data_IF_604772448912
#
_entry.id   IF_604772448912
#
_cell.length_a   1.000
_cell.length_b   1.000
_cell.length_c   1.000
_cell.angle_alpha   90.00
_cell.angle_beta   90.00
_cell.angle_gamma   90.00
#
_symmetry.space_group_name_H-M   'P 1'
#
loop_
_entity.id
_entity.type
_entity.pdbx_description
1 polymer ?
#
# COMPACT_ATOMS: atom_id res chain seq x y z
N UNK A 1 8.07 2.31 5.22
CA UNK A 1 8.94 3.16 5.75
C UNK A 1 8.41 4.86 4.99
N UNK A 2 8.75 4.45 3.52
CA UNK A 2 8.36 5.61 2.51
C UNK A 2 7.04 6.41 2.35
N UNK A 3 5.82 5.32 2.38
CA UNK A 3 4.76 5.66 2.02
C UNK A 3 4.20 6.66 3.58
N UNK A 4 4.52 6.10 4.79
CA UNK A 4 4.41 6.75 6.46
C UNK A 4 5.33 8.28 6.53
N UNK A 5 6.53 8.04 5.83
CA UNK A 5 7.13 9.62 5.65
C UNK A 5 6.82 10.60 4.56
N UNK A 6 5.82 10.02 3.65
CA UNK A 6 5.28 10.81 2.80
C UNK A 6 4.09 11.47 3.35
N UNK A 7 3.26 10.38 4.26
CA UNK A 7 2.39 11.17 4.59
C UNK A 7 2.11 11.98 5.91
N UNK A 8 3.08 11.55 6.81
CA UNK A 8 3.71 12.40 7.95
C UNK A 8 4.07 13.88 7.02
N UNK A 9 4.51 13.56 6.13
CA UNK A 9 5.29 15.10 5.80
C UNK A 9 4.30 15.71 4.80
N UNK A 10 2.71 15.19 4.92
CA UNK A 10 2.16 15.66 4.18
C UNK A 10 1.02 17.04 4.98
N UNK A 11 -0.07 17.88 4.22
CA UNK A 11 -0.90 18.42 4.67
C UNK A 11 -1.97 17.23 4.85
N UNK A 12 -2.22 16.47 5.20
CA UNK A 12 -3.22 15.58 5.50
C UNK A 12 -2.37 14.53 6.52
N UNK A 13 -1.64 14.58 7.70
CA UNK A 13 -0.78 14.01 8.65
C UNK A 13 -1.59 14.06 9.95
N UNK A 14 -2.82 14.40 10.06
CA UNK A 14 -3.31 14.48 10.98
C UNK A 14 -4.67 13.45 10.43
N UNK A 15 -4.55 12.94 9.65
CA UNK A 15 -5.73 11.97 8.69
C UNK A 15 -5.04 10.60 8.98
N UNK A 16 -6.27 10.12 8.62
CA UNK A 16 -5.84 8.28 9.01
C UNK A 16 -4.47 7.89 7.74
N UNK A 17 -4.15 7.07 8.25
CA UNK A 17 -3.16 6.50 7.40
C UNK A 17 -3.81 4.62 7.20
N UNK A 18 -4.42 4.50 5.96
CA UNK A 18 -4.38 2.82 5.81
C UNK A 18 -3.27 2.27 4.84
N UNK A 19 -3.05 1.44 5.71
CA UNK A 19 -1.90 0.61 4.55
C UNK A 19 -2.94 -0.68 4.29
N UNK A 20 -2.17 -1.48 3.04
CA UNK A 20 -3.08 -2.41 2.46
C UNK A 20 -1.51 -3.29 2.03
N UNK A 21 -1.78 -4.62 2.41
CA UNK A 21 -1.29 -5.28 1.04
C UNK A 21 -2.27 -6.38 0.52
N UNK A 22 -2.29 -5.77 -0.29
CA UNK A 22 -3.38 -6.60 -1.84
C UNK A 22 -2.56 -7.75 -2.03
N UNK A 23 -1.37 -7.83 -2.06
CA UNK A 23 -0.82 -9.81 -1.98
C UNK A 23 -1.41 -10.50 -0.61
N UNK A 24 -2.00 -9.80 0.31
CA UNK A 24 -1.80 -10.60 1.09
C UNK A 24 -3.52 -10.63 1.67
N UNK A 25 -4.59 -10.19 0.36
CA UNK A 25 -6.00 -10.36 0.82
C UNK A 25 -6.42 -11.41 -0.22
N UNK A 26 -7.48 -12.28 -0.14
CA UNK A 26 -7.47 -13.26 -1.26
C UNK A 26 -8.42 -12.40 -2.19
N UNK A 27 -8.11 -12.86 -3.48
CA UNK A 27 -8.98 -11.86 -4.55
C UNK A 27 -10.19 -11.59 -4.96
N UNK A 28 -11.09 -13.16 -4.58
CA UNK A 28 -12.52 -12.89 -4.35
C UNK A 28 -12.69 -12.08 -3.40
N UNK A 29 -12.11 -11.58 -2.42
CA UNK A 29 -12.73 -10.68 -1.76
C UNK A 29 -12.57 -9.21 -1.28
N UNK A 30 -11.07 -8.96 -2.35
CA UNK A 30 -10.29 -7.96 -2.38
C UNK A 30 -11.38 -6.64 -2.45
N UNK A 31 -12.10 -7.00 -3.48
CA UNK A 31 -13.12 -5.50 -4.31
C UNK A 31 -13.63 -5.02 -2.50
N UNK A 32 -14.63 -6.08 -2.15
CA UNK A 32 -15.49 -5.41 -1.28
C UNK A 32 -14.49 -5.17 0.14
N UNK A 33 -13.03 -5.36 0.49
CA UNK A 33 -12.29 -5.18 1.14
C UNK A 33 -12.00 -3.32 1.01
N UNK A 34 -11.75 -2.98 -0.25
CA UNK A 34 -11.08 -2.35 -0.74
C UNK A 34 -12.31 -1.15 -0.99
N UNK A 35 -13.44 -1.57 -1.08
CA UNK A 35 -14.74 -0.66 -1.38
C UNK A 35 -16.03 -0.70 -0.84
N UNK A 36 -15.75 -1.91 0.44
CA UNK A 36 -16.71 -2.20 1.44
C UNK A 36 -17.96 -2.71 0.58
N UNK A 37 -18.80 -3.64 1.58
CA UNK A 37 -20.06 -3.89 1.12
C UNK A 37 -21.33 -3.72 2.09
N UNK A 38 -22.64 -3.63 0.91
CA UNK A 38 -24.07 -2.91 1.67
C UNK A 38 -24.40 -4.39 2.33
N UNK A 39 -25.39 -4.66 3.63
CA UNK A 39 -26.16 -5.57 4.10
C UNK A 39 -26.36 -5.88 3.13
N UNK A 40 -26.23 -7.65 2.61
CA UNK A 40 -27.09 -8.63 2.15
C UNK A 40 -26.70 -8.55 0.62
N UNK A 41 -25.39 -7.47 0.38
CA UNK A 41 -24.28 -7.97 -1.30
C UNK A 41 -24.16 -9.08 -1.75
N UNK A 42 -24.13 -9.84 -0.73
CA UNK A 42 -23.88 -11.49 -1.40
C UNK A 42 -24.26 -13.12 -0.16
N UNK A 43 -24.12 -13.84 -0.38
CA UNK A 43 -24.40 -14.78 0.13
C UNK A 43 -23.25 -14.93 1.52
N UNK A 44 -23.68 -14.72 2.70
CA UNK A 44 -22.70 -15.01 3.75
C UNK A 44 -21.98 -13.55 4.16
N UNK A 45 -22.67 -12.61 3.36
CA UNK A 45 -22.40 -10.78 3.75
C UNK A 45 -22.46 -10.95 5.23
N UNK A 46 -22.02 -9.96 6.17
CA UNK A 46 -22.47 -9.80 7.25
C UNK A 46 -23.83 -8.67 7.52
N UNK A 47 -24.68 -8.93 8.18
CA UNK A 47 -25.64 -8.27 8.55
C UNK A 47 -25.76 -6.67 8.68
N UNK A 48 -24.78 -6.33 9.43
CA UNK A 48 -23.77 -4.58 9.38
C UNK A 48 -23.49 -3.97 8.38
N UNK A 49 -22.84 -5.02 6.93
CA UNK A 49 -22.30 -4.48 5.90
C UNK A 49 -20.41 -4.57 6.53
N UNK A 50 -20.35 -3.83 5.60
CA UNK A 50 -18.98 -3.92 6.30
C UNK A 50 -18.17 -2.20 5.26
N UNK A 51 -17.84 -1.14 5.99
CA UNK A 51 -16.84 -0.21 5.13
C UNK A 51 -15.11 -0.74 4.41
N UNK A 52 -15.29 -0.06 3.77
CA UNK A 52 -13.84 0.09 2.70
C UNK A 52 -12.80 0.48 3.50
N UNK A 53 -11.60 -0.21 2.56
CA UNK A 53 -10.47 0.73 2.94
C UNK A 53 -10.46 2.80 2.03
N UNK A 54 -11.51 2.59 1.43
CA UNK A 54 -11.50 3.53 0.89
C UNK A 54 -11.94 5.02 1.65
N UNK A 55 -13.22 4.24 2.83
CA UNK A 55 -13.83 4.60 3.72
C UNK A 55 -12.94 5.05 4.94
N UNK A 56 -12.26 4.13 5.23
CA UNK A 56 -11.16 4.34 6.47
C UNK A 56 -10.46 5.09 6.10
N UNK A 57 -9.84 5.53 4.71
CA UNK A 57 -9.12 6.25 4.87
C UNK A 57 -9.34 7.67 4.45
N UNK A 58 -10.52 7.96 4.86
CA UNK A 58 -11.14 9.16 4.33
C UNK A 58 -10.26 10.40 4.78
N UNK A 59 -10.17 11.40 3.90
CA UNK A 59 -9.27 12.62 4.26
C UNK A 59 -8.01 12.36 4.37
N UNK A 60 -7.40 11.05 4.66
CA UNK A 60 -6.15 10.64 4.73
C UNK A 60 -5.92 9.93 3.76
N UNK A 61 -5.03 8.67 3.53
CA UNK A 61 -4.22 8.29 2.51
C UNK A 61 -4.39 6.89 2.90
N UNK A 62 -4.18 6.44 1.94
CA UNK A 62 -4.33 4.61 1.78
C UNK A 62 -3.14 4.12 0.99
N UNK A 63 -2.27 3.19 1.65
CA UNK A 63 -1.13 2.34 0.90
C UNK A 63 -1.83 1.43 0.17
N UNK A 64 -1.93 1.44 -1.03
CA UNK A 64 -1.65 -0.06 -1.71
C UNK A 64 -0.64 -0.77 -1.79
N UNK A 65 0.03 -1.18 -1.34
CA UNK A 65 1.10 -2.28 -1.30
C UNK A 65 1.05 -3.63 -2.24
N UNK A 66 2.07 -4.01 -3.03
CA UNK A 66 1.98 -5.27 -3.92
C UNK A 66 0.63 -4.79 -4.88
N UNK A 67 0.15 -3.18 -5.49
CA UNK A 67 -0.65 -3.36 -6.27
C UNK A 67 -1.49 -3.99 -7.50
N UNK A 68 0.13 -4.46 -8.11
CA UNK A 68 0.08 -5.35 -8.98
C UNK A 68 -0.62 -6.94 -8.75
N UNK A 69 -0.90 -7.23 -7.72
CA UNK A 69 -1.53 -8.18 -7.47
C UNK A 69 -3.28 -7.87 -7.63
N UNK A 70 -4.10 -7.04 -7.74
CA UNK A 70 -5.15 -6.77 -7.94
C UNK A 70 -5.42 -7.51 -9.00
N UNK A 71 -6.65 -7.61 -8.89
CA UNK A 71 -7.55 -8.68 -9.95
C UNK A 71 -7.34 -7.44 -11.06
N UNK A 72 -7.81 -7.21 -12.28
CA UNK A 72 -8.08 -6.69 -13.45
C UNK A 72 -9.61 -5.84 -13.19
N UNK A 73 -10.70 -6.74 -12.73
CA UNK A 73 -11.88 -6.01 -12.59
C UNK A 73 -11.76 -4.77 -11.80
N UNK A 74 -10.86 -5.19 -10.46
CA UNK A 74 -10.40 -4.36 -9.24
C UNK A 74 -9.68 -3.19 -9.48
N UNK A 75 -8.99 -3.59 -10.87
CA UNK A 75 -8.04 -2.38 -11.33
C UNK A 75 -8.84 -1.37 -11.94
N UNK A 76 -9.96 -1.85 -12.65
CA UNK A 76 -10.55 -0.94 -13.63
C UNK A 76 -11.69 -0.24 -12.51
N UNK A 77 -12.09 -0.91 -11.16
CA UNK A 77 -12.88 -0.23 -10.51
C UNK A 77 -12.43 0.78 -9.49
N UNK A 78 -10.48 0.94 -8.96
CA UNK A 78 -9.99 1.66 -8.96
C UNK A 78 -9.21 2.61 -9.68
N UNK A 79 -9.38 2.56 -11.12
CA UNK A 79 -9.12 3.35 -12.06
C UNK A 79 -10.19 4.81 -11.74
N UNK A 80 -11.16 3.97 -11.96
CA UNK A 80 -12.86 4.97 -11.78
C UNK A 80 -12.68 5.93 -10.65
N UNK A 81 -12.94 5.28 -9.29
CA UNK A 81 -12.01 5.59 -8.22
C UNK A 81 -11.11 7.17 -8.19
N UNK A 82 -9.47 6.84 -9.05
CA UNK A 82 -8.80 8.07 -8.75
C UNK A 82 -9.11 8.95 -10.14
N UNK A 83 -10.15 8.93 -10.71
CA UNK A 83 -10.63 9.45 -11.94
C UNK A 83 -12.01 10.35 -11.64
N UNK A 84 -12.71 9.72 -11.32
CA UNK A 84 -14.25 10.38 -10.67
C UNK A 84 -13.99 10.59 -8.76
N UNK A 85 -13.11 10.21 -8.39
CA UNK A 85 -13.32 10.68 -7.07
C UNK A 85 -14.69 10.07 -6.40
N UNK A 86 -15.01 8.67 -6.59
CA UNK A 86 -16.12 8.77 -6.15
C UNK A 86 -16.19 6.95 -6.48
N UNK A 87 -16.82 6.38 -5.62
CA UNK A 87 -16.82 5.00 -5.74
C UNK A 87 -18.32 4.57 -4.65
N UNK A 88 -18.37 3.02 -5.31
CA UNK A 88 -20.05 2.24 -4.65
C UNK A 88 -19.42 1.16 -3.45
N UNK A 89 -19.59 1.38 -3.17
CA UNK A 89 -19.62 -0.15 -1.66
C UNK A 89 -20.23 -1.43 -3.28
N UNK A 90 -20.00 -2.67 -2.38
CA UNK A 90 -20.19 -4.01 -3.35
C UNK A 90 -22.04 -4.05 -3.28
N UNK A 91 -22.96 -3.81 -4.32
CA UNK A 91 -24.22 -4.36 -3.90
C UNK A 91 -25.07 -2.88 -3.36
N UNK A 92 -24.25 -1.84 -3.50
CA UNK A 92 -25.00 -0.60 -3.10
C UNK A 92 -24.93 0.64 -4.41
N UNK A 93 -26.26 1.31 -4.75
CA UNK A 93 -26.05 1.79 -5.89
C UNK A 93 -25.92 3.88 -5.47
N UNK A 94 -25.50 3.78 -4.21
CA UNK A 94 -25.08 5.28 -3.77
C UNK A 94 -23.36 5.18 -4.01
N UNK A 95 -23.60 6.89 -4.54
CA UNK A 95 -21.55 7.12 -4.83
C UNK A 95 -21.13 7.53 -3.06
N UNK A 96 -20.19 6.76 -3.05
CA UNK A 96 -19.33 7.14 -1.97
C UNK A 96 -18.12 8.53 -1.82
N UNK A 97 -18.19 9.78 -1.72
CA UNK A 97 -17.19 10.41 -2.09
C UNK A 97 -15.46 10.25 -1.76
N UNK A 98 -14.28 10.01 -2.71
CA UNK A 98 -13.47 9.57 -2.63
C UNK A 98 -12.10 10.46 -2.30
N UNK A 99 -12.30 10.97 -1.40
CA UNK A 99 -11.26 12.42 -0.79
C UNK A 99 -9.78 11.26 0.40
N UNK A 100 -9.24 10.80 -0.68
CA UNK A 100 -8.13 10.17 -0.56
C UNK A 100 -6.63 10.37 -0.93
N UNK A 101 -6.02 10.38 -0.37
CA UNK A 101 -4.36 10.35 -1.29
C UNK A 101 -4.19 8.60 -0.91
N UNK A 102 -3.82 8.68 -2.79
CA UNK A 102 -3.21 7.53 -2.77
C UNK A 102 -2.09 6.75 -3.35
N UNK A 103 -1.23 6.00 -2.34
CA UNK A 103 0.16 5.71 -2.61
C UNK A 103 -0.14 4.56 -3.33
N UNK A 104 0.50 3.99 -4.50
CA UNK A 104 0.65 2.45 -4.79
C UNK A 104 2.37 1.95 -4.56
N UNK A 105 2.62 0.75 -4.32
CA UNK A 105 3.66 -0.02 -4.60
C UNK A 105 3.84 -0.93 -5.02
N UNK A 106 4.57 -1.57 -5.88
CA UNK A 106 5.26 -3.04 -6.54
C UNK A 106 6.62 -3.34 -6.42
N UNK A 107 6.94 -4.59 -6.37
CA UNK A 107 7.90 -5.93 -6.74
C UNK A 107 7.75 -5.44 -8.30
N UNK A 108 6.89 -5.84 -8.29
CA UNK A 108 6.52 -6.69 -9.94
C UNK A 108 6.94 -5.09 -11.22
N UNK A 109 7.44 -6.23 -12.80
CA UNK A 109 8.04 -5.60 -13.23
C UNK A 109 6.49 -4.54 -14.38
N UNK A 110 5.70 -3.56 -13.77
CA UNK A 110 4.64 -3.30 -14.48
C UNK A 110 4.48 -3.43 -15.93
N UNK A 111 5.53 -3.07 -16.21
CA UNK A 111 6.04 -2.69 -18.11
C UNK A 111 5.24 -4.54 -18.83
N UNK A 112 6.29 -5.37 -18.03
CA UNK A 112 5.69 -6.78 -18.52
C UNK A 112 4.16 -7.19 -18.35
N UNK A 113 3.64 -6.69 -17.41
CA UNK A 113 2.64 -6.93 -16.87
C UNK A 113 1.84 -6.52 -17.54
N UNK A 114 1.87 -5.07 -18.04
CA UNK A 114 1.21 -4.40 -18.91
C UNK A 114 1.12 -5.41 -20.69
N UNK A 115 2.12 -5.45 -21.10
CA UNK A 115 2.91 -6.34 -22.18
C UNK A 115 1.73 -7.70 -22.29
N UNK A 116 1.68 -8.63 -20.91
CA UNK A 116 0.86 -9.66 -20.62
C UNK A 116 -0.27 -9.29 -20.84
N UNK A 117 -0.93 -8.70 -20.15
CA UNK A 117 -2.47 -8.11 -20.11
C UNK A 117 -2.87 -7.85 -18.87
N UNK A 118 -2.18 -8.43 -17.59
CA UNK A 118 -1.90 -8.43 -16.19
C UNK A 118 -2.38 -7.22 -15.40
N UNK A 119 -2.52 -6.19 -16.16
CA UNK A 119 -1.86 -4.78 -15.64
C UNK A 119 -2.72 -3.93 -16.10
N UNK A 120 -3.38 -2.97 -15.99
CA UNK A 120 -3.84 -2.08 -17.13
C UNK A 120 -2.97 -0.93 -16.75
N UNK A 121 -2.59 -0.81 -18.80
CA UNK A 121 -2.45 0.82 -19.05
C UNK A 121 -2.54 1.84 -18.36
N UNK A 122 -3.77 2.23 -18.42
CA UNK A 122 -4.75 3.30 -18.14
C UNK A 122 -4.33 3.83 -16.69
N UNK A 123 -4.22 2.59 -15.71
CA UNK A 123 -4.76 2.68 -14.01
C UNK A 123 -2.74 3.07 -14.12
N UNK A 124 -1.82 2.03 -15.08
CA UNK A 124 -0.24 2.60 -14.54
C UNK A 124 -0.29 4.04 -14.57
N UNK A 125 -0.71 4.77 -15.69
CA UNK A 125 -0.83 6.01 -15.65
C UNK A 125 -1.23 6.89 -14.84
N UNK A 126 -1.79 6.35 -14.60
CA UNK A 126 -2.82 7.21 -13.65
C UNK A 126 -2.38 6.97 -11.79
N UNK A 127 -1.37 6.02 -11.59
CA UNK A 127 -1.06 5.88 -10.60
C UNK A 127 0.31 6.58 -10.57
N UNK A 128 1.55 6.19 -11.93
CA UNK A 128 3.03 6.72 -11.86
C UNK A 128 2.54 8.50 -12.65
N UNK A 129 1.69 8.94 -12.13
CA UNK A 129 2.10 10.58 -12.16
C UNK A 129 3.34 11.21 -11.50
N UNK A 130 3.57 10.41 -10.82
CA UNK A 130 5.06 10.80 -9.64
C UNK A 130 5.24 9.47 -9.51
N UNK A 131 6.23 8.69 -9.79
CA UNK A 131 6.93 7.36 -10.03
C UNK A 131 8.24 7.80 -8.96
N UNK A 132 8.59 7.40 -7.32
CA UNK A 132 9.56 6.86 -7.11
C UNK A 132 10.28 5.29 -6.87
N UNK A 133 11.84 5.48 -7.50
CA UNK A 133 12.20 4.05 -7.97
C UNK A 133 12.96 4.22 -6.62
N UNK A 134 13.01 2.81 -5.92
CA UNK A 134 13.59 2.52 -4.49
C UNK A 134 14.53 1.74 -5.02
N UNK A 135 16.16 2.54 -5.20
CA UNK A 135 17.22 1.79 -4.90
C UNK A 135 17.34 0.63 -3.94
N UNK A 136 18.07 -0.50 -4.99
CA UNK A 136 18.33 -1.73 -3.11
C UNK A 136 19.34 -1.72 -2.49
N UNK A 137 19.88 -2.03 -1.83
CA UNK A 137 19.96 -1.93 -0.46
C UNK A 137 21.93 -2.47 -1.19
N UNK A 138 22.07 -3.28 -2.19
CA UNK A 138 23.40 -3.35 -2.79
C UNK A 138 24.04 -1.89 -3.34
N UNK A 139 22.89 -0.98 -4.01
CA UNK A 139 23.38 -0.08 -4.79
C UNK A 139 23.33 1.04 -3.75
N UNK A 140 23.41 0.98 -2.76
CA UNK A 140 23.16 1.80 -1.32
C UNK A 140 24.08 1.38 -0.48
N UNK A 141 25.44 0.85 -0.40
CA UNK A 141 26.08 0.48 0.41
C UNK A 141 26.56 1.17 1.73
N UNK A 142 26.92 2.42 1.38
CA UNK A 142 27.59 3.53 2.12
C UNK A 142 26.31 3.41 3.14
N UNK A 143 24.99 3.24 3.66
CA UNK A 143 23.62 3.14 3.93
C UNK A 143 23.79 1.90 5.21
N UNK A 144 24.64 0.87 4.75
CA UNK A 144 24.64 -0.32 5.54
C UNK A 144 24.83 0.16 7.11
N UNK A 145 26.17 0.70 7.45
CA UNK A 145 26.49 0.75 8.82
C UNK A 145 25.68 1.56 9.20
N UNK A 146 24.82 2.57 8.58
CA UNK A 146 23.64 3.45 9.74
C UNK A 146 22.52 2.55 9.78
N UNK A 147 22.10 1.66 8.94
CA UNK A 147 20.93 0.78 9.32
C UNK A 147 21.38 -0.25 10.29
N UNK A 148 22.75 -0.88 9.95
CA UNK A 148 23.38 -1.68 11.18
C UNK A 148 23.03 -0.99 12.77
N UNK A 149 23.79 -0.12 12.69
CA UNK A 149 23.80 0.99 14.30
C UNK A 149 22.17 1.36 14.76
N UNK A 150 21.18 1.43 13.78
CA UNK A 150 20.01 1.54 13.83
C UNK A 150 19.10 0.32 14.96
N UNK A 151 19.17 -0.66 14.00
CA UNK A 151 18.71 -2.19 14.35
C UNK A 151 19.53 -2.53 15.80
N UNK A 152 20.94 -2.66 15.76
CA UNK A 152 21.49 -2.87 17.08
C UNK A 152 20.48 -1.95 18.44
N UNK A 153 20.40 -0.86 17.81
CA UNK A 153 19.86 -0.04 19.09
C UNK A 153 18.28 0.00 19.23
N UNK A 154 17.16 -0.87 17.92
CA UNK A 154 16.10 -1.61 18.25
C UNK A 154 16.29 -3.07 19.03
N UNK A 155 17.23 -3.59 18.75
CA UNK A 155 17.36 -4.67 19.32
C UNK A 155 17.84 -5.11 20.70
N UNK A 156 19.16 -3.99 21.42
CA UNK A 156 19.19 -3.87 22.44
C UNK A 156 18.03 -3.85 23.23
N UNK A 157 17.07 -2.94 22.89
CA UNK A 157 16.06 -1.96 23.57
C UNK A 157 15.32 -2.96 23.76
N UNK A 158 14.51 -4.63 22.64
CA UNK A 158 14.26 -5.31 22.69
C UNK A 158 14.19 -6.43 23.71
N UNK A 159 15.76 -6.72 24.13
CA UNK A 159 16.04 -7.97 24.46
C UNK A 159 17.19 -7.33 25.75
N UNK A 160 17.03 -6.51 25.82
CA UNK A 160 17.51 -5.38 27.37
C UNK A 160 18.91 -5.84 27.01
N UNK A 161 19.59 -5.73 25.91
CA UNK A 161 21.13 -5.83 25.64
C UNK A 161 21.80 -4.76 25.61
N UNK A 162 22.67 -4.58 25.67
CA UNK A 162 23.69 -3.42 25.45
C UNK A 162 25.10 -3.19 24.35
N UNK A 163 24.20 -3.99 23.44
CA UNK A 163 25.66 -4.31 22.30
C UNK A 163 26.05 -2.80 21.89
N UNK A 164 27.36 -1.96 22.11
CA UNK A 164 28.05 -1.30 21.38
C UNK A 164 28.43 -0.60 20.01
N UNK A 165 28.79 -1.85 19.73
CA UNK A 165 29.29 -2.12 17.75
C UNK A 165 29.20 -3.61 17.66
N UNK A 166 28.96 -3.68 16.16
CA UNK A 166 29.65 -4.82 15.12
C UNK A 166 30.90 -5.11 15.79
N UNK A 167 31.49 -6.21 14.98
CA UNK A 167 32.47 -6.25 15.41
C UNK A 167 33.61 -6.01 14.18
N UNK A 168 34.65 -5.51 14.08
CA UNK A 168 35.45 -5.15 12.67
C UNK A 168 35.41 -6.12 11.55
N UNK A 169 35.60 -7.22 11.83
CA UNK A 169 34.86 -8.81 11.41
C UNK A 169 33.94 -8.74 10.52
N UNK A 170 32.95 -8.71 11.02
CA UNK A 170 31.52 -8.64 10.65
C UNK A 170 31.27 -7.74 9.98
N UNK A 171 31.61 -6.16 10.33
CA UNK A 171 31.72 -4.90 9.32
C UNK A 171 31.90 -4.96 7.78
N UNK A 172 33.13 -5.92 7.88
CA UNK A 172 33.67 -6.22 6.29
C UNK A 172 33.32 -6.82 5.35
N UNK A 173 32.00 -7.73 5.89
CA UNK A 173 31.49 -9.02 5.53
C UNK A 173 29.84 -8.33 5.03
N UNK A 174 29.26 -7.27 5.64
CA UNK A 174 28.44 -6.53 5.42
C UNK A 174 28.45 -5.55 4.23
#
# INVERSE_FOLDING_TARGET
LFARAIHFNSPRVASPFVAVNCAAINKEVVESELFGYKRGAFTGAHTKGKKGFFEEAHSGTLLLDEVADLPLDVQAKLLRVLEEKEFYAVGDSQPKKADVRVIAATNQPLEQLIESGKFRQDLYFRLATIAIDITPLRERQEDIPLLVNYFLGIFNKKYGKKFEKVSKKAEKIL
#
